data_IF_823915165184
#
_entry.id   IF_823915165184
#
_cell.length_a   1.000
_cell.length_b   1.000
_cell.length_c   1.000
_cell.angle_alpha   90.00
_cell.angle_beta   90.00
_cell.angle_gamma   90.00
#
_symmetry.space_group_name_H-M   'P 1'
#
loop_
_entity.id
_entity.type
_entity.pdbx_description
1 polymer ?
#
# COMPACT_ATOMS: atom_id res chain seq x y z
N UNK A 1 -3.07 24.18 0.81
CA UNK A 1 -3.17 22.69 0.92
C UNK A 1 -2.92 22.81 2.60
N UNK A 2 -4.01 21.62 3.60
CA UNK A 2 -4.13 22.01 4.92
C UNK A 2 -2.36 21.66 5.78
N UNK A 3 -2.05 22.65 6.50
CA UNK A 3 -0.97 22.53 7.66
C UNK A 3 -1.38 20.99 8.32
N UNK A 4 -2.15 20.63 8.77
CA UNK A 4 -3.25 19.16 8.92
C UNK A 4 -2.30 18.02 8.75
N UNK A 5 -2.82 17.62 7.29
CA UNK A 5 -2.80 16.73 6.62
C UNK A 5 -1.38 17.02 5.99
N UNK A 6 -0.51 18.16 6.08
CA UNK A 6 0.94 17.56 5.72
C UNK A 6 1.92 17.66 6.81
N UNK A 7 1.60 18.11 8.10
CA UNK A 7 2.16 17.70 9.16
C UNK A 7 2.07 16.35 10.17
N UNK A 8 0.69 15.79 9.36
CA UNK A 8 0.77 14.54 10.25
C UNK A 8 1.25 13.57 9.20
N UNK A 9 0.74 13.62 7.65
CA UNK A 9 1.37 13.09 6.90
C UNK A 9 2.97 12.69 7.07
N UNK A 10 4.18 14.04 7.05
CA UNK A 10 5.34 13.78 7.36
C UNK A 10 5.68 13.27 8.84
N UNK A 11 4.91 13.49 10.06
CA UNK A 11 4.93 12.80 11.18
C UNK A 11 4.94 11.40 11.01
N UNK A 12 4.07 10.91 10.23
CA UNK A 12 3.83 9.10 9.97
C UNK A 12 4.59 8.82 9.24
N UNK A 13 5.33 9.66 8.44
CA UNK A 13 6.74 9.11 7.56
C UNK A 13 7.84 8.83 8.20
N UNK A 14 8.29 9.61 9.26
CA UNK A 14 9.39 9.99 9.95
C UNK A 14 8.96 8.42 11.07
N UNK A 15 7.88 8.16 11.16
CA UNK A 15 7.31 7.22 12.69
C UNK A 15 8.19 5.84 12.03
N UNK A 16 7.01 5.83 10.45
CA UNK A 16 7.36 4.25 9.39
C UNK A 16 8.41 4.17 9.01
N UNK A 17 9.58 5.39 8.70
CA UNK A 17 10.78 5.17 8.57
C UNK A 17 11.95 4.91 9.41
N UNK A 18 11.53 5.32 11.08
CA UNK A 18 12.59 4.47 12.12
C UNK A 18 11.48 3.65 12.34
N UNK A 19 10.45 2.46 12.25
CA UNK A 19 10.66 1.20 12.67
C UNK A 19 10.66 1.00 11.63
N UNK A 20 11.18 0.89 9.71
CA UNK A 20 11.70 -0.24 9.40
C UNK A 20 13.60 -0.15 9.13
N UNK A 21 14.13 1.17 9.59
CA UNK A 21 15.26 1.26 9.80
C UNK A 21 16.16 0.70 11.00
N UNK A 22 15.04 0.70 12.28
CA UNK A 22 15.12 -0.42 12.93
C UNK A 22 14.82 -2.00 12.73
N UNK A 23 14.15 -2.12 12.13
CA UNK A 23 13.96 -3.29 11.89
C UNK A 23 14.72 -3.73 11.03
N UNK A 24 15.51 -3.37 9.92
CA UNK A 24 16.69 -3.76 9.30
C UNK A 24 18.01 -3.38 9.53
N UNK A 25 18.19 -2.68 10.70
CA UNK A 25 19.10 -2.98 11.87
C UNK A 25 19.02 -4.30 12.82
N UNK A 26 17.74 -4.49 13.04
CA UNK A 26 17.81 -5.60 13.72
C UNK A 26 18.48 -7.47 12.72
N UNK A 27 17.63 -6.98 11.15
CA UNK A 27 18.02 -7.94 9.93
C UNK A 27 19.15 -8.41 10.14
N UNK A 28 19.79 -7.13 9.99
CA UNK A 28 21.65 -7.25 9.80
C UNK A 28 22.29 -7.88 10.72
N UNK A 29 22.11 -7.26 11.51
CA UNK A 29 22.01 -8.07 12.69
C UNK A 29 22.43 -9.71 12.86
N UNK A 30 20.91 -10.13 12.49
CA UNK A 30 20.90 -11.71 12.57
C UNK A 30 21.29 -12.20 11.70
N UNK A 31 20.84 -12.06 10.40
CA UNK A 31 21.29 -12.81 9.04
C UNK A 31 22.76 -12.25 8.66
N UNK A 32 22.87 -11.14 8.63
CA UNK A 32 23.98 -10.61 7.99
C UNK A 32 23.04 -9.70 6.23
N UNK A 33 24.73 -9.19 5.59
CA UNK A 33 24.34 -8.20 4.20
C UNK A 33 23.83 -9.40 3.07
N UNK A 34 24.47 -10.53 3.26
CA UNK A 34 24.20 -11.60 1.96
C UNK A 34 22.56 -12.31 1.74
N UNK A 35 22.33 -12.34 3.46
CA UNK A 35 20.88 -13.22 3.77
C UNK A 35 19.85 -12.59 2.27
N UNK A 36 19.32 -13.71 2.11
CA UNK A 36 18.04 -13.19 0.67
C UNK A 36 16.97 -12.35 1.21
N UNK A 37 16.35 -11.81 0.37
CA UNK A 37 15.26 -10.93 0.67
C UNK A 37 14.52 -10.56 0.11
N UNK A 38 13.29 -10.98 -0.61
CA UNK A 38 11.98 -10.38 -1.16
C UNK A 38 10.95 -10.85 -1.36
N UNK A 39 9.66 -11.03 -2.26
CA UNK A 39 8.44 -11.01 -2.36
C UNK A 39 8.45 -12.65 -2.88
N UNK A 40 7.50 -13.31 -2.71
CA UNK A 40 7.28 -14.62 -3.44
C UNK A 40 7.24 -14.96 -4.66
N UNK A 41 7.76 -15.73 -5.64
CA UNK A 41 7.30 -16.00 -6.83
C UNK A 41 7.19 -14.81 -7.86
N UNK A 42 8.24 -13.54 -8.07
CA UNK A 42 8.04 -12.66 -8.69
C UNK A 42 9.30 -12.36 -9.15
N UNK A 43 9.40 -11.81 -10.16
CA UNK A 43 10.12 -11.29 -11.42
C UNK A 43 10.72 -9.39 -11.11
N UNK A 44 9.53 -8.82 -10.23
CA UNK A 44 9.81 -7.60 -9.85
C UNK A 44 10.34 -7.45 -8.76
N UNK A 45 11.09 -7.73 -8.00
CA UNK A 45 11.78 -7.87 -6.52
C UNK A 45 10.96 -7.42 -5.83
N UNK A 46 11.27 -6.42 -5.26
CA UNK A 46 10.16 -5.13 -4.10
C UNK A 46 9.31 -4.43 -5.48
N UNK A 47 8.29 -4.19 -5.82
CA UNK A 47 7.97 -3.68 -7.21
C UNK A 47 7.24 -2.31 -6.82
N UNK A 48 7.07 -1.25 -5.58
CA UNK A 48 7.40 -0.45 -5.62
C UNK A 48 8.54 0.55 -5.71
N UNK A 49 9.69 -0.51 -5.33
CA UNK A 49 10.80 0.36 -5.07
C UNK A 49 11.77 0.21 -6.63
N UNK A 50 11.59 -1.39 -6.88
CA UNK A 50 11.86 -1.16 -7.77
C UNK A 50 11.23 -0.46 -9.09
N UNK A 51 10.13 -0.39 -9.36
CA UNK A 51 9.15 0.64 -10.26
C UNK A 51 9.23 1.84 -10.45
N UNK A 52 9.69 2.76 -9.13
CA UNK A 52 9.80 4.07 -8.74
C UNK A 52 11.15 4.32 -9.04
N UNK A 53 12.46 3.44 -8.71
CA UNK A 53 13.82 3.53 -9.10
C UNK A 53 14.62 2.88 -9.58
N UNK A 54 14.27 1.75 -9.99
CA UNK A 54 14.90 0.90 -10.59
C UNK A 54 15.54 -0.15 -9.77
N UNK A 55 16.11 -0.20 -8.53
CA UNK A 55 16.80 -0.58 -7.40
C UNK A 55 16.18 -2.18 -7.50
N UNK A 56 17.26 -3.04 -7.58
CA UNK A 56 17.02 -4.17 -7.31
C UNK A 56 17.33 -4.77 -6.40
N UNK A 57 16.72 -5.23 -5.35
CA UNK A 57 16.49 -5.82 -3.95
C UNK A 57 16.27 -7.02 -4.13
N UNK A 58 17.60 -8.26 -3.44
CA UNK A 58 17.69 -8.82 -3.54
C UNK A 58 18.43 -9.76 -1.89
N UNK A 59 19.10 -8.74 -2.07
CA UNK A 59 19.50 -9.26 -0.54
C UNK A 59 19.54 -8.09 0.56
N UNK A 60 19.56 -8.14 2.06
CA UNK A 60 19.51 -7.27 3.59
C UNK A 60 20.36 -6.63 2.84
N UNK A 61 21.57 -6.11 2.72
CA UNK A 61 22.50 -5.46 2.28
C UNK A 61 22.03 -4.20 1.05
N UNK A 62 21.21 -4.63 -0.08
CA UNK A 62 20.77 -3.85 -0.68
C UNK A 62 19.95 -2.71 -0.24
N UNK A 63 18.80 -3.04 0.84
CA UNK A 63 17.80 -2.17 1.37
C UNK A 63 18.61 -0.99 2.10
N UNK A 64 19.83 -0.82 2.28
CA UNK A 64 20.55 0.35 2.59
C UNK A 64 20.41 1.42 1.72
N UNK A 65 20.92 1.18 0.61
CA UNK A 65 20.22 2.34 -0.32
C UNK A 65 19.07 2.70 -0.83
N UNK A 66 18.18 1.89 -0.25
CA UNK A 66 16.84 2.08 -0.04
C UNK A 66 16.06 3.20 0.53
N UNK A 67 16.84 3.26 2.27
CA UNK A 67 16.77 3.41 3.55
C UNK A 67 17.16 4.48 2.98
N UNK A 68 18.85 4.68 2.55
CA UNK A 68 19.40 6.44 2.71
C UNK A 68 18.60 7.15 1.25
N UNK A 69 18.08 6.50 0.37
CA UNK A 69 16.74 7.49 -0.32
C UNK A 69 15.80 7.69 0.19
N UNK A 70 15.04 6.40 0.84
CA UNK A 70 14.34 7.75 2.09
C UNK A 70 14.49 8.66 2.82
N UNK A 71 15.88 8.31 3.71
CA UNK A 71 15.86 9.60 4.54
C UNK A 71 16.77 11.03 3.28
N UNK A 72 16.60 10.85 2.60
CA UNK A 72 17.01 12.04 1.55
C UNK A 72 15.36 12.97 1.09
N UNK A 73 14.60 11.74 0.69
CA UNK A 73 12.86 12.25 0.44
C UNK A 73 12.38 12.83 1.35
N UNK A 74 12.70 12.12 2.53
CA UNK A 74 11.90 12.67 3.77
C UNK A 74 11.96 14.14 4.48
N UNK A 75 10.96 15.34 4.28
CA UNK A 75 10.91 16.71 4.81
C UNK A 75 11.23 16.81 6.11
N UNK A 76 12.00 17.76 6.64
CA UNK A 76 11.74 17.98 7.98
C UNK A 76 10.45 18.47 8.14
N UNK A 77 10.13 18.30 9.42
CA UNK A 77 8.98 18.85 10.13
C UNK A 77 8.67 20.27 9.89
N UNK A 78 7.18 20.38 9.39
CA UNK A 78 6.79 21.57 9.14
C UNK A 78 6.64 22.58 10.67
N UNK A 79 7.05 23.55 10.31
CA UNK A 79 7.93 24.58 11.14
C UNK A 79 6.06 24.95 11.91
N UNK A 80 6.20 25.36 13.18
CA UNK A 80 4.70 26.19 13.62
C UNK A 80 4.00 27.10 13.04
N UNK A 81 5.87 28.35 13.05
CA UNK A 81 5.84 29.81 12.53
C UNK A 81 6.00 29.80 11.07
N UNK A 82 5.38 30.79 10.75
CA UNK A 82 5.05 30.56 8.90
C UNK A 82 5.08 28.98 8.25
N UNK A 83 4.23 28.40 8.55
CA UNK A 83 3.98 27.28 7.48
C UNK A 83 4.42 27.70 6.39
N UNK A 84 5.28 26.41 5.29
CA UNK A 84 4.87 26.16 3.75
C UNK A 84 4.35 25.00 3.13
N UNK A 85 3.45 24.44 4.09
CA UNK A 85 2.91 23.33 3.76
C UNK A 85 2.78 22.94 2.19
N UNK A 86 3.76 22.70 0.96
CA UNK A 86 3.36 22.43 0.09
C UNK A 86 3.08 21.03 0.01
N UNK A 87 2.32 20.85 -1.40
CA UNK A 87 2.05 19.05 -1.59
C UNK A 87 3.28 18.24 -1.86
N UNK A 88 4.07 19.00 -2.63
CA UNK A 88 5.42 18.03 -2.93
C UNK A 88 6.15 17.01 -1.99
N UNK A 89 6.45 18.22 -0.66
CA UNK A 89 7.13 17.70 0.37
C UNK A 89 6.10 16.67 0.90
N UNK A 90 4.85 16.53 1.28
CA UNK A 90 4.02 15.40 1.34
C UNK A 90 3.47 14.30 0.72
N UNK A 91 3.96 14.78 -0.82
CA UNK A 91 3.93 13.84 -1.83
C UNK A 91 5.52 12.91 -1.46
N UNK A 92 6.38 13.44 -1.35
CA UNK A 92 8.20 12.60 -0.82
C UNK A 92 7.93 11.78 0.26
N UNK A 93 7.41 12.45 1.31
CA UNK A 93 6.76 11.82 2.59
C UNK A 93 5.98 10.54 2.38
N UNK A 94 5.06 10.52 1.78
CA UNK A 94 4.14 9.15 1.22
C UNK A 94 5.04 8.43 0.50
N UNK A 95 5.88 8.69 -0.36
CA UNK A 95 6.35 7.94 -1.39
C UNK A 95 7.45 7.30 -0.59
N UNK A 96 8.29 7.75 0.17
CA UNK A 96 9.23 7.42 1.45
C UNK A 96 8.51 5.86 2.42
N UNK A 97 7.46 6.72 2.86
CA UNK A 97 6.60 5.46 3.63
C UNK A 97 6.26 4.47 3.21
N UNK A 98 5.64 3.90 1.47
CA UNK A 98 5.40 3.09 0.60
C UNK A 98 6.96 2.66 0.72
N UNK A 99 7.81 3.09 0.54
CA UNK A 99 9.52 2.43 0.30
C UNK A 99 9.98 1.59 1.57
N UNK A 100 9.82 2.11 2.98
CA UNK A 100 9.52 1.78 4.45
C UNK A 100 8.77 0.56 4.35
N UNK A 101 7.63 0.56 4.32
CA UNK A 101 6.85 -0.63 4.38
C UNK A 101 7.40 -1.81 3.34
N UNK A 102 7.70 -1.12 2.53
CA UNK A 102 8.15 -2.46 1.06
C UNK A 102 9.40 -3.13 1.97
N UNK A 103 9.96 -2.26 2.64
CA UNK A 103 11.31 -3.43 3.31
C UNK A 103 11.14 -3.61 4.63
N UNK A 104 9.69 -3.06 5.31
CA UNK A 104 9.26 -3.83 6.70
C UNK A 104 8.56 -5.44 6.35
N UNK A 105 7.88 -5.78 5.33
CA UNK A 105 7.15 -6.37 4.43
C UNK A 105 7.72 -7.36 4.05
N UNK A 106 9.45 -7.14 3.25
CA UNK A 106 10.35 -8.30 2.79
C UNK A 106 11.03 -8.66 3.73
N UNK A 107 11.24 -7.45 5.06
CA UNK A 107 11.83 -8.43 6.26
C UNK A 107 11.07 -9.26 6.86
N UNK A 108 9.80 -8.99 6.89
CA UNK A 108 8.53 -10.27 7.60
C UNK A 108 8.63 -11.44 6.70
N UNK A 109 8.94 -11.38 5.45
CA UNK A 109 9.04 -12.79 4.52
C UNK A 109 9.90 -13.53 4.95
N UNK A 110 11.15 -12.96 5.60
CA UNK A 110 12.17 -13.61 6.06
C UNK A 110 11.95 -14.21 7.57
N UNK A 111 11.46 -13.06 8.36
CA UNK A 111 11.33 -13.69 9.49
C UNK A 111 10.53 -14.75 10.00
N UNK A 112 9.47 -14.28 9.22
CA UNK A 112 7.91 -15.12 9.75
C UNK A 112 7.41 -16.06 8.32
N UNK A 113 8.23 -16.90 7.56
CA UNK A 113 7.74 -17.24 6.52
C UNK A 113 6.14 -17.65 6.11
N UNK A 114 5.72 -18.72 7.10
CA UNK A 114 4.18 -18.94 7.17
C UNK A 114 3.65 -18.03 7.41
N UNK A 115 3.61 -16.67 7.34
CA UNK A 115 2.71 -15.74 7.76
C UNK A 115 1.60 -15.23 7.16
N UNK A 116 2.30 -15.15 5.91
CA UNK A 116 1.12 -15.17 5.02
C UNK A 116 1.12 -16.82 3.77
N UNK A 117 -0.57 -16.73 3.29
CA UNK A 117 -0.61 -17.87 2.21
C UNK A 117 -0.08 -17.78 1.31
N UNK A 118 0.20 -16.92 0.63
CA UNK A 118 1.50 -17.19 -0.39
C UNK A 118 0.53 -17.33 -1.44
N UNK A 119 -0.90 -17.74 -1.59
CA UNK A 119 -2.24 -18.51 -2.12
C UNK A 119 -3.08 -17.53 -2.51
N UNK A 120 -3.82 -18.20 -3.77
CA UNK A 120 -5.59 -17.25 -4.61
C UNK A 120 -6.58 -17.28 -2.84
N UNK A 121 -6.59 -18.62 -2.66
CA UNK A 121 -7.55 -18.11 -1.02
C UNK A 121 -6.86 -18.55 -0.07
N UNK A 122 -7.96 -18.32 1.02
CA UNK A 122 -7.61 -18.23 2.71
C UNK A 122 -7.35 -19.50 3.11
N UNK A 123 -6.42 -19.72 4.49
CA UNK A 123 -6.84 -21.34 4.33
C UNK A 123 -7.48 -21.15 6.00
N UNK A 124 -8.14 -22.62 5.98
CA UNK A 124 -8.71 -22.58 7.96
C UNK A 124 -8.34 -21.68 8.93
N UNK A 125 -6.72 -21.54 9.02
CA UNK A 125 -5.54 -21.11 10.17
C UNK A 125 -5.21 -19.79 9.75
N UNK A 126 -5.43 -19.31 8.21
CA UNK A 126 -4.73 -17.83 7.84
C UNK A 126 -5.67 -17.72 6.71
N UNK A 127 -6.07 -16.18 7.21
CA UNK A 127 -6.91 -15.45 6.08
C UNK A 127 -5.80 -14.52 5.37
N UNK A 128 -3.97 -14.22 5.66
CA UNK A 128 -3.34 -13.19 5.30
C UNK A 128 -2.90 -13.60 3.81
N UNK A 129 -3.72 -13.01 2.81
CA UNK A 129 -2.67 -13.39 1.90
C UNK A 129 -1.71 -12.97 1.50
N UNK A 130 -1.24 -12.20 1.85
CA UNK A 130 0.19 -11.12 1.54
C UNK A 130 0.52 -10.60 0.20
N UNK A 131 1.51 -10.16 -0.35
CA UNK A 131 1.81 -9.86 -2.08
C UNK A 131 1.44 -10.58 -2.75
N UNK A 132 0.80 -10.48 -3.54
CA UNK A 132 0.26 -11.22 -5.00
C UNK A 132 1.75 -12.00 -5.98
N UNK A 133 1.70 -13.25 -6.01
CA UNK A 133 2.95 -13.45 -6.75
C UNK A 133 2.60 -13.09 -8.53
N UNK A 134 3.64 -13.62 -9.63
CA UNK A 134 3.31 -12.97 -10.74
C UNK A 134 2.31 -14.25 -11.78
N UNK A 135 2.15 -15.24 -11.00
CA UNK A 135 1.05 -15.77 -11.64
C UNK A 135 -0.53 -15.49 -11.20
N UNK A 136 -0.81 -14.46 -10.41
CA UNK A 136 -1.93 -14.50 -9.50
C UNK A 136 -2.05 -12.60 -10.22
N UNK A 137 -0.71 -11.54 -10.24
CA UNK A 137 -0.73 -10.78 -10.99
C UNK A 137 -0.97 -10.81 -12.60
N UNK A 138 -0.76 -11.77 -12.98
CA UNK A 138 -1.03 -12.16 -14.67
C UNK A 138 -2.38 -12.72 -14.85
N UNK A 139 -2.95 -13.69 -13.93
CA UNK A 139 -4.33 -13.96 -13.97
C UNK A 139 -5.47 -12.67 -13.64
N UNK A 140 -5.40 -12.00 -12.47
CA UNK A 140 -6.52 -11.30 -12.25
C UNK A 140 -5.82 -9.37 -12.99
N UNK A 141 -4.26 -9.26 -13.44
CA UNK A 141 -4.25 -7.90 -13.85
C UNK A 141 -4.97 -7.90 -15.42
N UNK A 142 -4.88 -8.76 -16.03
CA UNK A 142 -5.91 -9.00 -17.18
C UNK A 142 -7.12 -8.28 -17.46
N UNK A 143 -7.66 -8.38 -16.07
CA UNK A 143 -9.21 -7.84 -15.85
C UNK A 143 -8.81 -6.06 -15.60
N UNK A 144 -7.82 -5.68 -14.90
CA UNK A 144 -7.82 -3.88 -14.75
C UNK A 144 -7.84 -3.65 -16.55
N UNK A 145 -7.18 -4.14 -17.44
CA UNK A 145 -6.43 -3.69 -19.06
C UNK A 145 -7.53 -3.97 -19.76
N UNK A 146 -8.35 -5.17 -19.36
CA UNK A 146 -9.49 -5.19 -20.47
C UNK A 146 -11.05 -4.67 -19.76
N UNK A 147 -10.66 -3.52 -18.60
CA UNK A 147 -12.01 -3.63 -18.11
C UNK A 147 -12.94 -4.04 -17.30
N UNK A 148 -12.77 -5.47 -17.86
CA UNK A 148 -14.00 -6.06 -16.47
C UNK A 148 -13.91 -6.10 -15.37
N UNK A 149 -12.47 -5.68 -14.60
CA UNK A 149 -12.49 -4.80 -13.50
C UNK A 149 -11.69 -3.34 -13.56
N UNK A 150 -12.66 -2.27 -13.07
CA UNK A 150 -12.52 -0.96 -13.55
C UNK A 150 -11.16 -0.52 -12.64
N UNK A 151 -11.56 -0.88 -11.29
CA UNK A 151 -10.37 -0.78 -10.76
C UNK A 151 -10.25 -1.68 -8.77
N UNK A 152 -9.58 -1.00 -7.85
CA UNK A 152 -10.08 -1.59 -6.88
C UNK A 152 -10.08 -0.43 -5.68
N UNK A 153 -10.97 -1.26 -4.56
CA UNK A 153 -11.14 -0.05 -3.42
C UNK A 153 -10.17 -0.45 -2.27
N UNK A 154 -9.42 0.18 -1.72
CA UNK A 154 -8.03 0.02 -1.03
C UNK A 154 -8.97 0.00 0.81
N UNK A 155 -9.35 -0.60 1.42
CA UNK A 155 -9.86 -0.72 2.98
C UNK A 155 -8.92 -0.81 3.88
N UNK A 156 -9.02 0.55 4.52
CA UNK A 156 -8.29 0.46 6.14
C UNK A 156 -8.77 0.36 7.25
N UNK A 157 -8.33 -0.58 7.87
CA UNK A 157 -9.13 -0.83 9.87
C UNK A 157 -10.51 -1.25 9.78
N UNK A 158 -11.52 -1.07 10.00
CA UNK A 158 -12.53 -2.00 9.96
C UNK A 158 -14.00 -1.15 10.07
N UNK A 159 -15.08 -1.30 9.78
CA UNK A 159 -16.85 -0.72 9.66
C UNK A 159 -16.78 -0.93 11.03
N UNK A 160 -17.75 0.02 10.78
CA UNK A 160 -18.65 0.02 12.74
C UNK A 160 -19.50 -1.57 13.07
N UNK A 161 -19.68 -2.21 12.36
CA UNK A 161 -20.15 -3.82 12.53
C UNK A 161 -20.05 -4.58 11.15
N UNK A 162 -20.39 -5.94 11.34
CA UNK A 162 -19.84 -6.87 10.38
C UNK A 162 -20.91 -6.71 9.37
N UNK A 163 -21.68 -6.73 9.53
CA UNK A 163 -23.42 -6.28 8.72
C UNK A 163 -23.04 -5.12 7.65
N UNK A 164 -22.21 -3.79 8.10
CA UNK A 164 -22.25 -2.90 7.85
C UNK A 164 -20.51 -3.34 6.94
N UNK A 165 -19.79 -4.11 7.00
CA UNK A 165 -19.03 -4.51 5.99
C UNK A 165 -18.89 -5.34 4.92
N UNK A 166 -19.89 -6.40 5.54
CA UNK A 166 -20.57 -7.28 4.37
C UNK A 166 -21.34 -6.19 3.33
N UNK A 167 -21.94 -5.48 3.32
CA UNK A 167 -23.27 -4.69 2.61
C UNK A 167 -21.56 -3.67 1.97
N UNK A 168 -20.78 -3.35 2.18
CA UNK A 168 -19.47 -2.40 1.76
C UNK A 168 -19.29 -3.32 0.86
N UNK A 169 -18.53 -4.61 1.21
CA UNK A 169 -17.99 -5.63 0.43
C UNK A 169 -19.23 -6.04 -0.63
N UNK A 170 -20.06 -6.21 -0.62
CA UNK A 170 -20.94 -6.38 -1.77
C UNK A 170 -20.99 -5.70 -2.56
N UNK A 171 -21.88 -3.99 -2.34
CA UNK A 171 -21.14 -3.19 -3.03
C UNK A 171 -20.47 -3.07 -4.25
N UNK A 172 -19.35 -3.08 -3.42
CA UNK A 172 -18.21 -2.88 -4.22
C UNK A 172 -17.91 -3.93 -4.91
N UNK A 173 -18.25 -5.26 -4.92
CA UNK A 173 -18.23 -6.45 -5.58
C UNK A 173 -19.35 -6.46 -6.85
N UNK A 174 -20.57 -5.77 -6.71
CA UNK A 174 -21.58 -6.00 -7.59
C UNK A 174 -21.35 -4.61 -8.48
N UNK A 175 -20.20 -3.91 -8.34
CA UNK A 175 -19.29 -2.71 -9.34
C UNK A 175 -17.99 -3.63 -9.60
N UNK A 176 -17.56 -4.82 -9.56
CA UNK A 176 -16.84 -5.31 -10.27
C UNK A 176 -15.60 -4.99 -9.93
N UNK A 177 -15.36 -4.10 -8.43
CA UNK A 177 -14.10 -3.65 -7.94
C UNK A 177 -13.79 -4.95 -7.02
N UNK A 178 -12.43 -4.54 -7.04
CA UNK A 178 -11.66 -5.72 -6.26
C UNK A 178 -11.40 -4.76 -4.73
N UNK A 179 -11.53 -5.48 -3.79
CA UNK A 179 -11.65 -4.60 -2.35
C UNK A 179 -10.06 -5.13 -1.61
N UNK A 180 -9.57 -4.89 -1.66
CA UNK A 180 -7.93 -4.95 -1.28
C UNK A 180 -8.02 -4.52 0.65
N UNK A 181 -7.99 -5.12 1.51
CA UNK A 181 -8.07 -4.90 3.19
C UNK A 181 -6.64 -4.92 3.90
N UNK A 182 -6.65 -3.94 4.57
CA UNK A 182 -5.03 -4.25 5.48
C UNK A 182 -5.56 -3.21 6.77
N UNK A 183 -4.45 -3.15 7.73
CA UNK A 183 -4.33 -2.65 9.12
C UNK A 183 -6.10 -3.22 9.74
N UNK A 184 -5.37 -2.24 11.15
CA UNK A 184 -6.92 -2.95 12.44
C UNK A 184 -7.32 -1.22 12.85
N UNK A 185 -8.31 -1.18 13.19
CA UNK A 185 -9.03 -0.12 13.78
C UNK A 185 -9.78 -0.61 14.71
N UNK A 186 -9.16 0.18 16.39
CA UNK A 186 -9.95 -0.71 17.59
C UNK A 186 -9.46 -1.81 18.23
N UNK A 187 -8.32 -2.91 17.22
CA UNK A 187 -8.22 -4.25 17.45
C UNK A 187 -9.15 -5.21 16.20
N UNK A 188 -9.93 -4.02 15.54
CA UNK A 188 -11.31 -5.04 14.73
C UNK A 188 -10.57 -4.79 13.46
N UNK A 189 -10.58 -5.85 12.27
CA UNK A 189 -10.43 -5.19 10.98
C UNK A 189 -11.38 -5.82 9.82
N UNK A 190 -11.12 -5.71 9.13
CA UNK A 190 -12.65 -5.74 7.94
C UNK A 190 -12.09 -6.82 7.39
N UNK A 191 -11.39 -7.34 7.19
CA UNK A 191 -11.11 -8.88 6.24
C UNK A 191 -12.08 -9.94 7.82
N UNK A 192 -11.92 -10.27 8.91
CA UNK A 192 -12.36 -10.49 10.01
C UNK A 192 -13.48 -10.63 10.21
N UNK A 193 -14.30 -8.70 10.08
CA UNK A 193 -15.41 -8.96 10.04
C UNK A 193 -16.19 -9.63 8.98
N UNK A 194 -15.76 -9.78 7.40
CA UNK A 194 -16.19 -10.18 6.78
C UNK A 194 -16.02 -11.73 7.19
N UNK A 195 -15.06 -12.61 7.19
CA UNK A 195 -15.41 -14.09 8.04
C UNK A 195 -15.85 -14.36 8.83
N UNK A 196 -16.13 -13.20 9.84
CA UNK A 196 -17.71 -13.29 11.34
C UNK A 196 -18.87 -12.91 10.50
N UNK A 197 -19.47 -12.42 9.55
CA UNK A 197 -20.38 -12.55 8.73
C UNK A 197 -20.35 -13.75 7.17
N UNK A 198 -19.68 -14.54 7.44
CA UNK A 198 -19.90 -15.43 7.08
C UNK A 198 -19.65 -14.99 5.12
N UNK A 199 -19.09 -14.33 4.79
CA UNK A 199 -18.59 -13.79 3.52
C UNK A 199 -17.12 -14.52 2.90
N UNK A 200 -17.34 -14.87 2.11
CA UNK A 200 -15.99 -16.02 1.27
C UNK A 200 -15.36 -14.52 0.59
N UNK A 201 -13.83 -14.76 1.27
CA UNK A 201 -12.72 -13.56 0.93
C UNK A 201 -11.87 -14.41 0.29
N UNK A 202 -11.04 -13.74 -0.50
CA UNK A 202 -10.03 -14.33 -1.32
C UNK A 202 -9.51 -13.69 -2.67
N UNK A 203 -8.76 -14.14 -4.09
CA UNK A 203 -8.69 -13.84 -5.16
C UNK A 203 -9.27 -14.02 -5.77
N UNK A 204 -10.15 -15.14 -5.95
CA UNK A 204 -11.41 -15.75 -6.70
C UNK A 204 -12.84 -14.66 -6.27
N UNK A 205 -12.84 -14.28 -5.18
CA UNK A 205 -14.08 -13.24 -4.78
C UNK A 205 -13.82 -11.54 -5.08
N UNK A 206 -12.57 -11.44 -5.36
CA UNK A 206 -11.98 -9.97 -5.43
C UNK A 206 -12.12 -9.25 -3.85
N UNK A 207 -12.21 -9.97 -2.85
CA UNK A 207 -12.01 -9.84 -1.56
C UNK A 207 -10.91 -9.87 -0.79
N UNK A 208 -9.44 -9.16 -1.46
CA UNK A 208 -7.96 -9.74 -1.01
C UNK A 208 -7.64 -8.98 0.34
N UNK A 209 -7.62 -10.08 1.59
CA UNK A 209 -7.46 -9.56 3.08
C UNK A 209 -5.37 -9.85 2.80
N UNK A 210 -5.04 -8.68 2.40
CA UNK A 210 -3.37 -8.41 2.67
C UNK A 210 -2.53 -8.54 3.72
N UNK A 211 -3.30 -7.80 5.03
CA UNK A 211 -2.94 -8.31 6.44
C UNK A 211 -2.92 -7.29 7.34
N UNK A 212 -2.55 -7.86 9.00
CA UNK A 212 -3.29 -6.79 9.47
C UNK A 212 -3.06 -5.58 9.87
N UNK A 213 -1.72 -5.41 9.25
CA UNK A 213 -0.92 -4.05 9.76
C UNK A 213 -1.07 -3.10 8.56
N UNK A 214 -1.01 -1.82 8.71
CA UNK A 214 -0.71 -0.85 7.55
C UNK A 214 -0.07 -0.99 6.99
N UNK A 215 1.50 -1.38 7.20
CA UNK A 215 2.56 -1.67 6.25
C UNK A 215 1.94 -2.86 5.10
N UNK A 216 0.71 -3.76 5.19
CA UNK A 216 0.75 -4.96 4.10
C UNK A 216 -0.24 -3.60 3.03
N UNK A 217 -0.54 -2.80 3.37
CA UNK A 217 -0.97 -1.96 2.12
C UNK A 217 -0.36 -1.32 1.02
N UNK A 218 1.15 -1.72 1.35
CA UNK A 218 2.12 -1.49 0.31
C UNK A 218 1.26 -2.69 -0.47
N UNK A 219 1.10 -3.83 -0.68
CA UNK A 219 0.87 -4.73 -1.24
C UNK A 219 -0.15 -4.27 -2.15
N UNK A 220 -1.39 -3.26 -2.54
CA UNK A 220 -2.04 -2.47 -2.82
C UNK A 220 -1.49 -1.83 -4.25
N UNK A 221 -0.29 -1.09 -3.66
CA UNK A 221 0.56 -0.23 -4.79
C UNK A 221 1.39 -0.85 -5.23
N UNK A 222 2.29 -1.70 -4.55
CA UNK A 222 2.88 -2.54 -5.95
C UNK A 222 2.48 -4.00 -6.73
N UNK A 223 0.77 -4.15 -6.60
CA UNK A 223 0.01 -4.41 -7.46
C UNK A 223 -0.26 -3.73 -8.56
N UNK A 224 -0.20 -2.77 -8.24
CA UNK A 224 -0.49 -1.33 -9.11
C UNK A 224 0.58 -1.07 -10.18
N UNK A 225 1.30 -1.02 -9.62
CA UNK A 225 3.16 -0.29 -9.85
C UNK A 225 3.53 -1.69 -10.50
N UNK A 226 3.09 -2.85 -10.81
CA UNK A 226 3.37 -3.89 -11.19
C UNK A 226 2.72 -4.31 -13.01
N UNK A 227 1.13 -3.55 -12.70
CA UNK A 227 0.45 -3.78 -13.81
C UNK A 227 1.14 -3.00 -14.80
N UNK A 228 1.17 -1.50 -14.21
CA UNK A 228 2.29 -0.44 -15.28
C UNK A 228 2.93 -1.37 -15.81
N UNK A 229 4.17 -2.02 -15.35
CA UNK A 229 5.08 -2.70 -15.48
C UNK A 229 5.06 -3.76 -16.63
N UNK A 230 4.18 -4.93 -16.38
CA UNK A 230 3.64 -6.04 -16.63
C UNK A 230 2.74 -5.54 -18.41
N UNK A 231 1.94 -5.05 -18.01
CA UNK A 231 1.10 -4.84 -19.25
C UNK A 231 0.82 -3.20 -19.91
N UNK A 232 1.50 -2.63 -19.39
CA UNK A 232 2.06 -1.14 -19.64
C UNK A 232 3.28 -0.91 -20.64
N UNK A 233 4.09 -2.25 -20.35
CA UNK A 233 5.27 -2.00 -20.99
C UNK A 233 6.56 -1.11 -20.38
N UNK A 234 6.34 -0.77 -19.37
CA UNK A 234 6.80 0.18 -18.82
C UNK A 234 8.49 0.07 -18.08
N UNK A 235 9.47 0.70 -18.96
CA UNK A 235 10.84 0.27 -17.84
C UNK A 235 10.49 0.56 -16.08
N UNK A 236 11.36 -0.08 -15.78
CA UNK A 236 11.79 0.58 -14.04
C UNK A 236 12.24 1.49 -14.18
N UNK A 237 12.24 1.98 -12.67
CA UNK A 237 12.57 3.62 -13.03
C UNK A 237 12.04 4.79 -13.93
N UNK A 238 11.38 4.54 -14.60
CA UNK A 238 10.23 5.19 -15.33
C UNK A 238 9.01 5.66 -14.58
N UNK A 239 9.31 6.45 -13.35
CA UNK A 239 8.41 6.39 -12.61
C UNK A 239 7.06 7.26 -12.94
N UNK A 240 7.45 8.36 -13.35
CA UNK A 240 6.53 9.20 -14.03
C UNK A 240 5.59 8.38 -15.21
N UNK A 241 6.04 7.39 -16.13
CA UNK A 241 5.03 6.84 -16.55
C UNK A 241 4.57 5.82 -15.82
N UNK A 242 5.05 5.32 -14.79
CA UNK A 242 4.31 4.58 -14.08
C UNK A 242 3.14 5.14 -13.22
N UNK A 243 3.53 6.20 -12.63
CA UNK A 243 2.18 7.17 -12.13
C UNK A 243 1.22 7.57 -13.37
N UNK A 244 1.69 7.71 -14.57
CA UNK A 244 0.98 7.99 -15.42
C UNK A 244 -0.04 7.19 -15.12
N UNK A 245 0.68 5.62 -15.51
CA UNK A 245 -0.34 4.49 -16.23
C UNK A 245 -1.40 4.04 -15.06
N UNK A 246 -0.97 3.93 -14.21
CA UNK A 246 -1.80 4.27 -12.64
C UNK A 246 -3.01 5.20 -12.72
N UNK A 247 -2.87 6.54 -12.49
CA UNK A 247 -4.01 7.38 -12.69
C UNK A 247 -5.17 7.18 -13.66
N UNK A 248 -4.56 7.15 -14.85
CA UNK A 248 -5.36 6.72 -16.08
C UNK A 248 -5.74 5.40 -16.48
N UNK A 249 -4.79 4.31 -15.95
CA UNK A 249 -5.51 3.10 -16.44
C UNK A 249 -6.00 2.19 -14.80
N UNK A 250 -6.03 2.48 -13.81
CA UNK A 250 -6.29 1.65 -12.21
C UNK A 250 -6.99 2.79 -11.62
N UNK A 251 -8.49 2.27 -11.83
CA UNK A 251 -9.40 3.38 -11.13
C UNK A 251 -9.15 3.23 -9.53
N UNK A 252 -8.58 3.15 -8.95
CA UNK A 252 -8.19 2.78 -7.62
C UNK A 252 -8.71 4.13 -6.47
N UNK A 253 -8.90 3.93 -4.93
CA UNK A 253 -9.26 4.91 -4.24
C UNK A 253 -9.40 4.14 -2.63
N UNK A 254 -8.79 5.15 -2.14
CA UNK A 254 -8.82 4.26 -0.29
C UNK A 254 -10.00 4.63 0.27
N UNK A 255 -10.40 3.72 1.38
CA UNK A 255 -11.69 4.01 2.17
C UNK A 255 -11.06 3.31 3.37
N UNK A 256 -9.85 4.57 4.38
CA UNK A 256 -10.03 4.65 6.01
C UNK A 256 -11.30 4.19 6.33
N UNK A 257 -11.77 3.46 7.66
CA UNK A 257 -12.78 2.94 7.90
C UNK A 257 -12.39 3.44 9.48
N UNK A 258 -12.45 4.56 10.10
CA UNK A 258 -12.14 4.92 11.09
C UNK A 258 -11.14 6.01 11.88
N UNK A 259 -10.47 6.28 12.63
CA UNK A 259 -9.85 7.51 13.17
C UNK A 259 -8.26 7.05 12.13
N UNK A 260 -7.60 8.53 11.29
CA UNK A 260 -6.97 8.22 10.56
C UNK A 260 -5.70 8.82 11.50
N UNK A 261 -4.88 7.95 11.69
CA UNK A 261 -3.38 8.03 12.21
C UNK A 261 -2.58 8.43 11.66
N UNK A 262 -1.32 9.23 11.93
CA UNK A 262 -0.21 10.07 11.08
C UNK A 262 -0.08 9.17 9.93
N UNK A 263 0.62 7.63 10.63
CA UNK A 263 1.02 6.65 9.98
C UNK A 263 0.04 6.24 8.42
N UNK A 264 -1.64 6.97 8.56
CA UNK A 264 -2.78 6.09 7.54
C UNK A 264 -2.44 7.78 6.59
N UNK A 265 -2.58 9.10 7.27
CA UNK A 265 -2.35 10.23 6.73
C UNK A 265 -0.66 10.02 5.44
N UNK A 266 0.19 9.52 6.24
CA UNK A 266 1.15 8.99 5.80
C UNK A 266 1.13 8.69 4.10
N UNK A 267 0.63 7.30 4.21
CA UNK A 267 -0.38 5.87 3.42
C UNK A 267 -0.78 6.80 2.51
N UNK A 268 -1.87 7.69 3.15
CA UNK A 268 -2.96 8.46 1.76
C UNK A 268 -2.26 9.18 0.93
N UNK A 269 -1.22 10.06 1.74
CA UNK A 269 0.04 10.99 1.01
C UNK A 269 1.17 10.25 -0.30
N UNK A 270 0.75 9.08 0.27
CA UNK A 270 1.80 8.04 -0.90
C UNK A 270 0.90 7.58 -1.75
N UNK A 271 -0.51 7.34 -1.82
CA UNK A 271 -1.74 6.76 -2.94
C UNK A 271 -2.07 8.15 -3.55
N UNK A 272 -1.61 9.45 -3.15
CA UNK A 272 -2.13 10.64 -4.00
C UNK A 272 -1.17 10.59 -5.11
N UNK A 273 0.32 10.24 -4.68
CA UNK A 273 1.29 9.85 -5.90
C UNK A 273 0.76 8.85 -7.43
N UNK A 274 -0.09 8.05 -6.90
CA UNK A 274 -0.79 7.36 -8.49
C UNK A 274 -1.82 7.47 -8.54
N UNK A 275 -2.34 8.89 -8.02
CA UNK A 275 -3.83 9.54 -8.89
C UNK A 275 -4.27 8.86 -7.65
N UNK A 276 -4.63 8.17 -6.83
CA UNK A 276 -5.25 7.58 -5.78
C UNK A 276 -6.36 8.59 -4.85
N UNK A 277 -7.23 8.77 -5.10
CA UNK A 277 -7.90 9.73 -4.08
C UNK A 277 -8.50 8.70 -2.76
N UNK A 278 -8.37 9.70 -1.58
CA UNK A 278 -8.69 8.87 -0.24
C UNK A 278 -10.11 9.49 0.82
N UNK A 279 -11.16 8.52 0.62
CA UNK A 279 -12.19 9.14 0.73
C UNK A 279 -12.60 8.28 2.44
N UNK A 280 -12.74 9.32 3.90
CA UNK A 280 -12.33 8.93 4.68
C UNK A 280 -14.12 8.90 5.38
N UNK A 281 -14.77 7.71 6.22
CA UNK A 281 -15.51 8.02 7.06
C UNK A 281 -15.82 8.96 8.17
N UNK A 282 -14.64 9.52 8.63
CA UNK A 282 -13.85 10.63 9.71
C UNK A 282 -13.99 11.62 9.34
N UNK A 283 -14.22 12.62 10.08
CA UNK A 283 -13.76 14.12 9.83
C UNK A 283 -12.54 14.21 9.60
N UNK A 284 -11.65 14.20 8.29
CA UNK A 284 -10.66 14.86 8.04
C UNK A 284 -10.53 16.28 7.15
N UNK A 285 -9.34 16.78 6.98
CA UNK A 285 -9.26 18.23 6.45
C UNK A 285 -8.90 17.24 4.69
N UNK A 286 -9.44 18.30 3.37
CA UNK A 286 -9.46 17.59 2.67
C UNK A 286 -8.08 18.69 1.89
N UNK A 287 -7.17 17.72 1.27
CA UNK A 287 -6.25 17.93 0.18
C UNK A 287 -6.90 17.88 -0.60
N UNK A 288 -7.02 19.30 -1.70
CA UNK A 288 -7.54 19.19 -3.12
C UNK A 288 -6.61 19.40 -4.23
N UNK A 289 -5.12 18.48 -4.25
CA UNK A 289 -4.46 18.51 -5.10
C UNK A 289 -4.99 18.48 -7.00
N UNK A 290 -5.54 19.18 -7.19
CA UNK A 290 -5.58 19.94 -8.53
C UNK A 290 -4.55 18.99 -10.05
N UNK A 291 -5.51 18.35 -10.41
CA UNK A 291 -4.50 17.72 -11.51
C UNK A 291 -3.44 16.53 -11.63
N UNK A 292 -3.90 15.81 -9.64
CA UNK A 292 -3.42 14.32 -9.49
C UNK A 292 -4.32 13.19 -9.62
N UNK A 293 -5.41 13.69 -8.69
CA UNK A 293 -6.34 13.15 -8.61
C UNK A 293 -7.86 13.63 -9.38
N UNK A 294 -8.43 12.91 -10.34
CA UNK A 294 -9.05 13.61 -11.56
C UNK A 294 -10.70 13.65 -10.85
N UNK A 295 -11.09 13.03 -9.16
CA UNK A 295 -11.89 12.56 -9.43
C UNK A 295 -12.25 13.51 -7.13
N UNK A 296 -11.37 14.09 -7.10
CA UNK A 296 -11.94 14.98 -5.96
C UNK A 296 -12.71 16.63 -5.99
N UNK A 297 -13.93 15.96 -5.87
CA UNK A 297 -14.86 16.50 -5.64
C UNK A 297 -16.26 16.46 -4.65
#
# INVERSE_FOLDING_TARGET
MSKIIASAAIRGAHKIFGQAEEKWKQAMDKWGANEPVGFPNTAYYLPVIYGMTGMKVEKLGDMEAVLEKCKQMLPPPVREIHPLPYLAPALDAGMATFFAEEVIEAIRYLEQPDFYTKQEDITDSNIWLGAADDIILRKRGVEFVDGTAPGFAAIVGAAPTSEIAASIAQELQQKNLYVFMSSEYNGQRFSEQLVEAGVQIGWPTRLVSFGPDISSTVFAMGFATRAALSFGGIEPGDFRKILIYNKDRVFAFVLPMGYVTDEWYANAAGAINWGFPTIADTPIPEALPTGICTYEH
#
